data_IF_257416618980
#
_entry.id   IF_257416618980
#
_cell.length_a   1.000
_cell.length_b   1.000
_cell.length_c   1.000
_cell.angle_alpha   90.00
_cell.angle_beta   90.00
_cell.angle_gamma   90.00
#
_symmetry.space_group_name_H-M   'P 1'
#
loop_
_entity.id
_entity.type
_entity.pdbx_description
1 polymer ?
#
# COMPACT_ATOMS: atom_id res chain seq x y z
N UNK A 1 26.75 -15.59 -14.95
CA UNK A 1 25.72 -16.75 -14.78
C UNK A 1 24.64 -15.51 -14.53
N UNK A 2 23.53 -15.67 -15.29
CA UNK A 2 22.12 -15.09 -15.57
C UNK A 2 21.60 -15.74 -14.03
N UNK A 3 20.96 -14.57 -13.31
CA UNK A 3 20.05 -14.71 -12.04
C UNK A 3 18.50 -14.03 -12.40
N UNK A 4 17.81 -14.84 -12.88
CA UNK A 4 16.03 -14.80 -13.06
C UNK A 4 15.52 -13.44 -12.06
N UNK A 5 15.67 -12.82 -12.71
CA UNK A 5 15.14 -11.45 -11.83
C UNK A 5 13.26 -11.83 -11.93
N UNK A 6 12.70 -12.65 -11.31
CA UNK A 6 11.44 -12.56 -10.78
C UNK A 6 10.74 -11.21 -10.75
N UNK A 7 10.28 -10.98 -12.13
CA UNK A 7 9.13 -9.31 -12.32
C UNK A 7 8.09 -9.63 -10.72
N UNK A 8 8.20 -8.58 -9.52
CA UNK A 8 7.47 -8.21 -9.50
C UNK A 8 6.07 -7.48 -9.96
N UNK A 9 5.13 -8.06 -10.28
CA UNK A 9 4.21 -7.77 -10.81
C UNK A 9 3.78 -5.77 -10.34
N UNK A 10 4.52 -4.96 -10.91
CA UNK A 10 3.66 -3.61 -10.85
C UNK A 10 2.28 -3.41 -11.53
N UNK A 11 1.54 -4.30 -11.20
CA UNK A 11 0.35 -4.80 -11.95
C UNK A 11 -0.46 -3.92 -10.44
N UNK A 12 -1.51 -3.40 -11.01
CA UNK A 12 -2.82 -2.68 -10.41
C UNK A 12 -3.75 -3.90 -9.85
N UNK A 13 -3.94 -4.13 -9.02
CA UNK A 13 -5.05 -4.93 -8.07
C UNK A 13 -6.08 -5.56 -8.82
N UNK A 14 -6.09 -6.40 -9.49
CA UNK A 14 -7.41 -6.32 -10.48
C UNK A 14 -8.90 -5.63 -9.96
N UNK A 15 -9.88 -4.67 -9.99
CA UNK A 15 -10.85 -4.23 -9.00
C UNK A 15 -10.48 -2.88 -8.69
N UNK A 16 -9.08 -2.62 -8.85
CA UNK A 16 -9.01 -1.10 -8.52
C UNK A 16 -9.17 0.30 -9.60
N UNK A 17 -9.30 -0.11 -11.09
CA UNK A 17 -9.86 -0.10 -12.40
C UNK A 17 -10.83 1.64 -11.77
N UNK A 18 -11.41 1.73 -10.94
CA UNK A 18 -12.74 2.17 -11.37
C UNK A 18 -12.92 3.54 -9.99
N UNK A 19 -11.61 3.68 -9.33
CA UNK A 19 -11.31 4.68 -7.86
C UNK A 19 -10.52 5.20 -7.53
N UNK A 20 -9.81 5.24 -8.70
CA UNK A 20 -8.44 6.56 -8.18
C UNK A 20 -8.62 8.16 -8.57
N UNK A 21 -9.76 8.57 -8.29
CA UNK A 21 -10.51 9.72 -8.72
C UNK A 21 -11.02 10.26 -7.30
N UNK A 22 -9.37 11.09 -6.57
CA UNK A 22 -9.98 11.88 -6.28
C UNK A 22 -8.74 13.47 -5.55
N UNK A 23 -9.59 14.05 -6.35
CA UNK A 23 -8.74 15.93 -6.56
C UNK A 23 -8.40 16.55 -4.54
N UNK A 24 -7.25 16.80 -4.57
CA UNK A 24 -7.00 16.90 -3.13
C UNK A 24 -7.57 18.73 -3.24
N UNK A 25 -8.50 19.04 -2.08
CA UNK A 25 -8.45 20.23 -1.17
C UNK A 25 -7.47 20.57 -0.38
N UNK A 26 -6.78 21.55 -0.95
CA UNK A 26 -5.97 22.31 0.18
C UNK A 26 -5.59 22.03 1.58
N UNK A 27 -4.58 21.26 1.62
CA UNK A 27 -3.25 21.52 2.42
C UNK A 27 -1.93 21.13 2.35
N UNK A 28 -0.89 22.70 2.01
CA UNK A 28 0.42 22.48 1.29
C UNK A 28 1.52 21.19 2.16
N UNK A 29 1.23 20.56 1.93
CA UNK A 29 1.86 18.82 2.21
C UNK A 29 3.48 18.86 1.03
N UNK A 30 4.56 18.38 1.92
CA UNK A 30 5.60 18.47 0.65
C UNK A 30 5.65 17.18 0.29
N UNK A 31 4.62 16.32 -0.16
CA UNK A 31 4.93 15.28 -0.03
C UNK A 31 3.84 15.16 -1.92
N UNK A 32 4.82 14.75 -2.51
CA UNK A 32 4.83 14.45 -3.90
C UNK A 32 2.65 13.79 -3.98
N UNK A 33 2.38 14.87 -4.96
CA UNK A 33 0.87 14.26 -4.88
C UNK A 33 0.81 13.53 -6.54
N UNK A 34 1.65 12.23 -6.42
CA UNK A 34 1.76 11.32 -7.33
C UNK A 34 0.93 10.34 -6.85
N UNK A 35 -0.63 10.47 -7.01
CA UNK A 35 -1.19 9.09 -7.41
C UNK A 35 -2.36 9.31 -7.97
N UNK A 36 -1.90 8.78 -9.98
CA UNK A 36 -2.45 9.31 -10.69
C UNK A 36 -2.89 7.84 -11.53
N UNK A 37 -4.60 7.73 -11.81
CA UNK A 37 -5.17 6.77 -12.64
C UNK A 37 -4.58 6.60 -13.73
N UNK A 38 -4.22 5.47 -14.71
CA UNK A 38 -3.77 6.07 -16.31
C UNK A 38 -5.22 6.36 -17.23
N UNK A 39 -4.09 7.65 -17.59
CA UNK A 39 -5.55 8.31 -18.70
C UNK A 39 -5.97 9.60 -17.86
N UNK A 40 -5.60 9.86 -16.46
CA UNK A 40 -5.75 11.02 -15.67
C UNK A 40 -4.25 12.15 -15.87
N UNK A 41 -4.45 13.33 -16.63
CA UNK A 41 -3.48 14.25 -16.41
C UNK A 41 -3.24 14.93 -15.35
N UNK A 42 -1.95 14.85 -14.33
CA UNK A 42 -1.79 15.02 -13.11
C UNK A 42 -1.71 16.50 -13.23
N UNK A 43 -2.00 17.59 -12.50
CA UNK A 43 -1.90 18.89 -12.78
C UNK A 43 -1.20 19.18 -11.49
N UNK A 44 -0.86 18.22 -10.53
CA UNK A 44 -0.21 18.72 -9.29
C UNK A 44 1.77 18.33 -10.28
N UNK A 45 2.68 19.54 -9.62
CA UNK A 45 3.68 20.00 -9.65
C UNK A 45 4.63 18.63 -8.36
N UNK A 46 5.55 17.65 -9.27
CA UNK A 46 6.41 16.76 -8.30
C UNK A 46 7.47 17.42 -7.55
N UNK A 47 6.88 18.37 -6.16
CA UNK A 47 7.43 19.35 -5.92
C UNK A 47 9.09 19.03 -5.34
N UNK A 48 8.71 17.37 -4.91
CA UNK A 48 10.10 16.22 -4.47
C UNK A 48 11.03 16.50 -5.61
N UNK A 49 10.47 15.82 -7.05
CA UNK A 49 11.76 15.66 -7.96
C UNK A 49 12.36 17.30 -8.26
N UNK A 50 10.97 17.88 -8.51
CA UNK A 50 11.61 19.62 -8.93
C UNK A 50 12.98 19.90 -7.75
N UNK A 51 12.42 19.70 -6.73
CA UNK A 51 13.41 20.85 -5.88
C UNK A 51 14.42 19.97 -5.37
N UNK A 52 13.98 18.32 -5.01
CA UNK A 52 15.21 17.83 -4.55
C UNK A 52 16.16 16.93 -5.83
N UNK A 53 15.83 16.90 -6.74
CA UNK A 53 16.39 15.53 -7.71
C UNK A 53 16.72 16.83 -8.90
N UNK A 54 16.13 17.77 -9.33
CA UNK A 54 16.04 18.48 -10.76
C UNK A 54 16.57 19.62 -9.95
N UNK A 55 16.32 20.05 -9.27
CA UNK A 55 17.05 21.21 -8.22
C UNK A 55 16.28 22.62 -9.38
N UNK A 56 15.39 22.49 -9.52
CA UNK A 56 14.16 23.46 -10.42
C UNK A 56 12.81 23.31 -10.31
N UNK A 57 12.79 24.62 -9.39
CA UNK A 57 11.05 24.35 -9.08
C UNK A 57 9.89 24.78 -10.07
N UNK A 58 10.61 25.08 -11.25
CA UNK A 58 9.64 25.65 -12.65
C UNK A 58 9.51 23.91 -13.40
N UNK A 59 10.50 23.20 -13.25
CA UNK A 59 10.39 21.97 -14.32
C UNK A 59 8.89 21.43 -14.08
N UNK A 60 8.34 21.10 -15.55
CA UNK A 60 7.50 20.65 -15.76
C UNK A 60 7.55 18.46 -15.49
N UNK A 61 6.88 18.25 -15.04
CA UNK A 61 7.32 16.94 -14.45
C UNK A 61 6.40 16.41 -15.14
N UNK A 62 5.52 16.51 -15.51
CA UNK A 62 3.99 15.96 -16.17
C UNK A 62 4.16 15.92 -17.88
N UNK A 63 5.12 17.13 -18.28
CA UNK A 63 5.63 17.15 -19.64
C UNK A 63 7.00 16.02 -20.06
N UNK A 64 7.36 15.08 -19.28
CA UNK A 64 8.50 14.68 -19.66
C UNK A 64 8.11 12.99 -20.73
N UNK A 65 9.09 13.00 -21.20
CA UNK A 65 9.25 12.05 -21.88
C UNK A 65 9.49 10.42 -21.14
N UNK A 66 8.90 9.19 -21.44
CA UNK A 66 9.77 8.03 -20.68
C UNK A 66 11.00 7.83 -19.81
N UNK A 67 12.28 8.30 -21.21
CA UNK A 67 13.40 8.27 -20.45
C UNK A 67 13.96 9.43 -20.06
N UNK A 68 13.26 10.50 -20.29
CA UNK A 68 13.57 11.98 -19.04
C UNK A 68 13.44 11.59 -17.65
N UNK A 69 11.99 10.59 -17.60
CA UNK A 69 11.32 10.43 -16.36
C UNK A 69 12.42 9.39 -15.82
N UNK A 70 13.19 8.33 -16.53
CA UNK A 70 13.83 6.91 -16.03
C UNK A 70 15.19 8.08 -15.56
N UNK A 71 15.83 8.80 -16.22
CA UNK A 71 16.66 9.33 -15.89
C UNK A 71 16.54 9.92 -14.78
N UNK A 72 15.62 10.99 -14.67
CA UNK A 72 15.62 11.45 -13.26
C UNK A 72 15.45 10.80 -12.39
N UNK A 73 14.37 9.32 -12.15
CA UNK A 73 14.32 8.30 -11.28
C UNK A 73 15.83 8.17 -10.90
N UNK A 74 16.74 7.08 -11.92
CA UNK A 74 18.01 7.36 -11.64
C UNK A 74 19.04 7.53 -11.03
N UNK A 75 18.64 9.08 -11.44
CA UNK A 75 19.29 10.24 -10.17
C UNK A 75 19.18 10.17 -8.92
N UNK A 76 17.56 10.50 -8.71
CA UNK A 76 16.93 9.86 -7.78
C UNK A 76 17.62 9.09 -6.73
N UNK A 77 17.74 8.02 -7.14
CA UNK A 77 18.30 6.24 -6.41
C UNK A 77 19.72 6.70 -6.30
N UNK A 78 20.08 7.18 -7.37
CA UNK A 78 21.84 7.52 -6.96
C UNK A 78 22.30 8.53 -5.44
N UNK A 79 20.90 9.54 -5.55
CA UNK A 79 21.51 10.50 -4.09
C UNK A 79 20.71 10.30 -3.18
N UNK A 80 19.51 9.81 -2.99
CA UNK A 80 18.47 9.66 -2.37
C UNK A 80 18.54 8.33 -1.27
N UNK A 81 19.24 7.35 -2.33
CA UNK A 81 18.56 6.00 -1.78
C UNK A 81 19.14 5.33 -0.50
N UNK A 82 20.51 6.27 0.03
CA UNK A 82 21.22 5.77 1.46
C UNK A 82 20.52 6.56 2.83
N UNK A 83 19.61 7.76 2.30
CA UNK A 83 19.29 7.97 3.48
C UNK A 83 17.72 8.31 3.80
N UNK A 84 16.64 8.09 2.16
CA UNK A 84 15.41 8.49 2.03
C UNK A 84 14.79 6.87 1.73
N UNK A 85 15.31 5.87 1.08
CA UNK A 85 14.87 4.77 0.86
C UNK A 85 14.66 3.88 1.81
N UNK A 86 13.43 3.57 2.13
CA UNK A 86 13.03 2.24 3.60
C UNK A 86 12.84 0.94 2.92
N UNK A 87 13.36 0.86 1.96
CA UNK A 87 13.40 -0.59 1.05
C UNK A 87 15.04 -1.13 1.02
N UNK A 88 15.27 -1.19 2.26
CA UNK A 88 17.18 -1.66 2.44
C UNK A 88 16.81 -3.34 2.34
N UNK A 89 17.24 -3.89 1.09
CA UNK A 89 17.13 -5.41 0.86
C UNK A 89 18.24 -6.09 1.70
N UNK A 90 19.05 -5.68 2.95
CA UNK A 90 19.66 -6.31 3.43
C UNK A 90 18.79 -6.53 4.89
N UNK A 91 17.84 -5.60 4.97
CA UNK A 91 16.94 -5.85 6.17
C UNK A 91 16.09 -7.24 5.97
N UNK A 92 15.78 -7.24 4.83
CA UNK A 92 14.90 -8.51 4.29
C UNK A 92 15.75 -9.80 4.69
N UNK A 93 16.68 -9.75 3.65
CA UNK A 93 17.67 -10.90 3.73
C UNK A 93 18.25 -11.06 5.24
N UNK A 94 18.17 -10.25 6.28
CA UNK A 94 18.75 -10.66 7.32
C UNK A 94 17.65 -11.08 8.26
N UNK A 95 16.07 -10.01 7.97
CA UNK A 95 15.28 -11.03 8.62
C UNK A 95 14.67 -12.22 8.48
N UNK A 96 15.07 -12.47 6.79
CA UNK A 96 14.65 -14.18 6.70
C UNK A 96 15.83 -15.01 6.86
N UNK A 97 17.18 -14.21 7.35
CA UNK A 97 18.16 -14.93 7.83
C UNK A 97 18.03 -15.54 9.33
N UNK A 98 17.54 -14.37 9.87
CA UNK A 98 17.41 -14.46 11.36
C UNK A 98 16.30 -14.80 11.95
N UNK A 99 15.12 -14.45 10.88
CA UNK A 99 13.84 -15.21 11.08
C UNK A 99 12.97 -16.04 10.19
N UNK A 100 13.44 -17.07 10.33
CA UNK A 100 13.00 -18.51 9.30
C UNK A 100 11.18 -17.77 9.36
N UNK A 101 10.83 -17.61 10.17
CA UNK A 101 9.30 -17.36 10.71
C UNK A 101 9.20 -15.54 10.91
N UNK A 102 8.49 -15.14 10.33
CA UNK A 102 9.07 -13.77 10.03
C UNK A 102 7.58 -13.53 10.54
N UNK A 103 6.48 -14.50 10.76
CA UNK A 103 5.08 -13.92 11.62
C UNK A 103 5.16 -13.85 12.84
N UNK A 104 6.14 -14.65 13.37
CA UNK A 104 6.07 -14.50 15.05
C UNK A 104 6.36 -13.33 15.29
N UNK A 105 7.14 -12.16 14.48
CA UNK A 105 7.29 -10.47 14.79
C UNK A 105 6.58 -9.68 13.97
N UNK A 106 6.17 -9.77 12.81
CA UNK A 106 5.97 -9.02 11.95
C UNK A 106 4.91 -9.52 10.67
N UNK A 107 3.78 -9.16 11.08
CA UNK A 107 2.43 -9.76 9.92
C UNK A 107 1.77 -8.64 8.72
N UNK A 108 2.07 -8.71 7.82
CA UNK A 108 1.48 -8.20 6.88
C UNK A 108 -0.03 -8.52 6.27
N UNK A 109 -1.32 -7.44 6.52
CA UNK A 109 -2.41 -7.70 6.43
C UNK A 109 -3.15 -6.34 4.81
N UNK A 110 -3.27 -6.85 4.16
CA UNK A 110 -3.82 -6.26 3.06
C UNK A 110 -5.25 -5.79 3.45
N UNK A 111 -5.74 -4.61 2.76
CA UNK A 111 -7.07 -4.25 3.17
C UNK A 111 -7.74 -4.06 1.85
N UNK A 112 -8.71 -4.74 1.18
CA UNK A 112 -9.49 -5.18 0.20
C UNK A 112 -10.22 -3.71 0.11
N UNK A 113 -10.00 -2.69 -0.94
CA UNK A 113 -10.99 -1.73 -1.08
C UNK A 113 -11.26 -0.79 -0.41
N UNK A 114 -10.18 -0.51 0.63
CA UNK A 114 -9.53 0.57 1.03
C UNK A 114 -8.44 1.18 0.58
N UNK A 115 -8.88 2.55 -0.04
CA UNK A 115 -8.57 3.71 -0.34
C UNK A 115 -6.91 4.11 0.20
N UNK A 116 -6.15 5.19 -0.54
CA UNK A 116 -4.69 5.52 0.54
C UNK A 116 -5.02 6.50 1.72
N UNK A 117 -5.03 5.67 2.60
CA UNK A 117 -5.09 5.93 4.66
C UNK A 117 -6.32 5.94 4.92
N UNK A 118 -7.46 6.11 4.19
CA UNK A 118 -9.12 6.24 4.53
C UNK A 118 -9.61 6.17 3.07
N UNK A 119 -11.07 5.29 3.26
CA UNK A 119 -12.16 5.12 2.20
C UNK A 119 -12.97 4.05 2.86
N UNK A 120 -14.40 4.41 2.41
CA UNK A 120 -15.25 3.82 3.05
C UNK A 120 -15.42 2.34 1.88
N UNK A 121 -15.47 2.02 1.13
CA UNK A 121 -15.75 0.81 0.51
C UNK A 121 -15.12 -0.21 0.89
N UNK A 122 -14.21 -0.58 1.31
CA UNK A 122 -13.24 -1.94 2.02
C UNK A 122 -13.45 -1.72 3.57
N UNK A 123 -13.65 -0.62 4.11
CA UNK A 123 -13.74 -0.03 5.65
C UNK A 123 -12.29 0.26 6.16
N UNK A 124 -12.27 0.24 7.01
CA UNK A 124 -10.69 0.73 7.55
C UNK A 124 -10.63 -0.15 8.95
N UNK A 125 -9.25 -0.43 8.89
CA UNK A 125 -9.12 -1.45 10.36
C UNK A 125 -8.84 -0.50 11.69
N UNK A 126 -9.56 -0.09 12.21
CA UNK A 126 -9.78 0.99 13.59
C UNK A 126 -9.21 0.22 14.90
N UNK A 127 -9.03 -1.34 14.64
CA UNK A 127 -8.80 -1.89 15.79
C UNK A 127 -7.07 -2.43 15.45
N UNK A 128 -6.60 -1.92 14.99
CA UNK A 128 -4.88 -2.21 14.33
C UNK A 128 -4.02 -1.75 15.82
N UNK A 129 -4.18 -0.67 16.24
CA UNK A 129 -3.60 -0.42 17.49
C UNK A 129 -3.70 -1.21 18.69
N UNK A 130 -5.18 -1.76 18.80
CA UNK A 130 -5.31 -2.71 19.42
C UNK A 130 -4.56 -3.85 19.71
N UNK A 131 -4.83 -4.32 18.49
CA UNK A 131 -4.42 -5.66 18.26
C UNK A 131 -2.65 -5.49 18.62
N UNK A 132 -2.00 -4.25 18.17
CA UNK A 132 -0.46 -4.11 18.59
C UNK A 132 -0.05 -4.22 20.20
N UNK A 133 -0.80 -3.44 20.75
CA UNK A 133 -1.04 -3.37 22.28
C UNK A 133 -0.99 -5.02 22.92
N UNK A 134 -2.16 -5.53 22.22
CA UNK A 134 -2.56 -7.34 22.77
C UNK A 134 -1.22 -8.49 22.59
N UNK A 135 -0.86 -7.73 21.12
CA UNK A 135 0.36 -8.61 20.35
C UNK A 135 2.31 -8.05 21.67
N UNK A 136 2.23 -6.93 21.62
CA UNK A 136 3.36 -6.35 22.43
C UNK A 136 2.95 -6.95 24.11
N UNK A 137 2.11 -6.47 24.37
CA UNK A 137 1.97 -6.92 25.99
C UNK A 137 1.85 -7.94 26.51
N UNK A 138 0.89 -8.76 25.41
CA UNK A 138 -0.01 -10.38 26.21
C UNK A 138 0.60 -11.54 25.32
N UNK A 139 1.38 -11.61 24.36
CA UNK A 139 2.20 -12.00 23.30
C UNK A 139 1.35 -12.81 22.46
N UNK A 140 0.30 -12.08 22.16
CA UNK A 140 -0.88 -12.77 21.23
C UNK A 140 -0.88 -11.83 20.02
N UNK A 141 -0.59 -12.70 18.86
CA UNK A 141 -0.51 -11.83 17.81
C UNK A 141 -2.12 -12.33 17.22
N UNK A 142 -2.18 -11.54 16.22
CA UNK A 142 -3.59 -11.36 15.57
C UNK A 142 -3.58 -12.35 14.56
N UNK A 143 -5.06 -12.80 14.59
CA UNK A 143 -4.47 -14.25 13.46
C UNK A 143 -5.34 -13.89 12.52
N UNK A 144 -6.70 -12.42 12.75
CA UNK A 144 -7.07 -11.85 11.67
C UNK A 144 -7.14 -10.50 12.44
N UNK A 145 -7.69 -9.36 11.74
CA UNK A 145 -8.15 -8.49 11.86
C UNK A 145 -9.91 -7.81 11.16
N UNK A 146 -10.47 -7.44 12.20
CA UNK A 146 -11.52 -6.70 11.68
C UNK A 146 -11.79 -6.07 10.83
N UNK A 147 -12.65 -5.86 9.88
CA UNK A 147 -12.72 -4.29 9.36
C UNK A 147 -14.26 -4.28 9.28
N UNK A 148 -15.15 -3.44 8.88
CA UNK A 148 -16.26 -3.09 8.77
C UNK A 148 -16.75 -2.14 7.96
N UNK A 149 -17.92 -2.09 7.15
CA UNK A 149 -17.67 -1.08 6.49
C UNK A 149 -19.76 -1.13 5.61
N UNK A 150 -20.56 -0.17 5.28
CA UNK A 150 -21.17 -0.32 5.16
C UNK A 150 -21.49 -0.25 3.23
N UNK A 151 -22.17 -1.79 2.89
CA UNK A 151 -22.42 -1.31 1.61
C UNK A 151 -23.74 -0.02 1.30
N UNK A 152 -24.07 -0.07 -0.23
CA UNK A 152 -24.63 0.86 -0.53
C UNK A 152 -26.38 0.86 -0.50
N UNK A 153 -27.02 -0.23 0.31
CA UNK A 153 -28.06 -0.67 0.70
C UNK A 153 -28.43 -0.35 2.05
N UNK A 154 -26.96 -0.06 2.74
CA UNK A 154 -27.26 0.32 4.20
C UNK A 154 -27.13 -0.94 4.70
N UNK A 155 -26.76 -2.61 4.18
CA UNK A 155 -26.36 -3.60 4.71
C UNK A 155 -24.46 -3.27 5.68
N UNK A 156 -24.47 -3.59 6.53
CA UNK A 156 -23.13 -3.34 6.96
C UNK A 156 -22.73 -4.84 7.09
N UNK A 157 -21.29 -4.80 6.18
CA UNK A 157 -20.41 -5.77 5.99
C UNK A 157 -19.12 -5.55 7.24
N UNK A 158 -19.25 -7.35 7.59
CA UNK A 158 -17.67 -7.56 8.30
C UNK A 158 -16.93 -8.30 7.99
N UNK A 159 -16.00 -7.97 7.64
CA UNK A 159 -14.59 -8.64 6.78
C UNK A 159 -13.68 -9.14 8.09
N UNK A 160 -12.69 -10.05 7.72
CA UNK A 160 -11.34 -10.47 8.31
C UNK A 160 -10.09 -10.51 7.37
N UNK A 161 -9.19 -9.72 7.92
CA UNK A 161 -8.07 -9.17 7.00
C UNK A 161 -7.58 -10.79 7.51
N UNK A 162 -6.98 -11.45 6.27
CA UNK A 162 -6.02 -12.49 6.35
C UNK A 162 -4.28 -11.93 6.75
N UNK A 163 -3.58 -12.45 7.63
CA UNK A 163 -2.45 -12.29 7.38
C UNK A 163 -1.35 -13.00 6.06
N UNK A 164 -0.90 -12.19 5.24
CA UNK A 164 -0.58 -12.68 4.25
C UNK A 164 0.84 -13.33 4.61
N UNK A 165 0.61 -14.29 3.33
CA UNK A 165 -0.10 -14.69 2.11
C UNK A 165 -1.18 -15.54 1.69
N UNK A 166 -1.89 -15.64 3.31
CA UNK A 166 -3.62 -16.09 3.10
C UNK A 166 -4.27 -15.12 2.43
N UNK A 167 -5.85 -15.36 1.97
CA UNK A 167 -6.71 -14.44 1.45
C UNK A 167 -8.25 -14.88 2.02
N UNK A 168 -9.04 -13.73 2.09
CA UNK A 168 -10.14 -14.18 2.36
C UNK A 168 -11.04 -15.18 1.22
N UNK A 169 -11.31 -15.81 1.84
CA UNK A 169 -11.98 -16.64 0.58
C UNK A 169 -13.60 -16.94 1.03
N UNK A 170 -14.86 -16.99 0.00
CA UNK A 170 -15.84 -16.96 0.41
C UNK A 170 -16.35 -19.07 0.63
N UNK A 171 -16.90 -18.81 2.12
CA UNK A 171 -17.11 -20.31 2.40
C UNK A 171 -18.55 -20.96 2.18
N UNK A 172 -19.67 -19.63 2.48
CA UNK A 172 -20.93 -19.96 2.23
C UNK A 172 -21.26 -19.72 3.44
N UNK A 173 -22.86 -19.13 2.74
CA UNK A 173 -23.71 -18.20 4.46
C UNK A 173 -23.91 -17.16 4.01
N UNK A 174 -24.15 -15.86 4.64
CA UNK A 174 -24.59 -14.59 4.57
C UNK A 174 -23.38 -14.04 4.36
N UNK A 175 -23.34 -13.72 2.96
CA UNK A 175 -22.28 -12.55 2.41
C UNK A 175 -22.23 -11.36 3.53
N UNK A 176 -23.01 -11.21 4.40
CA UNK A 176 -22.55 -9.99 4.99
C UNK A 176 -21.52 -10.20 6.40
N UNK A 177 -21.55 -11.25 6.43
CA UNK A 177 -21.20 -12.08 7.85
C UNK A 177 -19.80 -12.60 7.45
N UNK A 178 -18.77 -12.40 8.59
CA UNK A 178 -17.41 -12.65 8.81
C UNK A 178 -17.30 -13.95 8.97
N UNK A 179 -18.48 -14.93 9.28
CA UNK A 179 -17.88 -16.19 9.49
C UNK A 179 -18.28 -17.01 7.85
N UNK A 180 -18.85 -16.23 6.98
CA UNK A 180 -18.88 -17.13 5.95
C UNK A 180 -17.73 -16.97 4.64
N UNK A 181 -16.39 -16.30 5.33
CA UNK A 181 -15.34 -16.16 5.20
C UNK A 181 -14.05 -17.09 5.57
N UNK A 182 -13.25 -17.66 5.13
CA UNK A 182 -11.93 -17.91 5.30
C UNK A 182 -10.57 -17.59 4.76
N UNK A 183 -9.52 -17.52 6.15
CA UNK A 183 -8.28 -17.73 5.42
C UNK A 183 -7.55 -18.76 4.66
N UNK A 184 -7.18 -18.40 3.18
CA UNK A 184 -6.79 -19.59 2.75
C UNK A 184 -5.44 -19.17 2.09
#
# INVERSE_FOLDING_TARGET
MARLLLPMPLGLVPGEEMVIALTWGKFRSVTSGFGSVPGMNSTGSDEWSNLFIAKNASLDTAGLSHDEYLSLFKLAVQEYSDFMNSADPDSMEFRKAMFPDVQHFDRFFESPGLEHRSGEKGGQPTTVFHALRSWVGNGTAPDTLPVEFSGGNGTTYIRNLCPYPAQAKYIGGDVSSANSYRCE
#
